data_IF_878306029966
#
_entry.id   IF_878306029966
#
_cell.length_a   1.000
_cell.length_b   1.000
_cell.length_c   1.000
_cell.angle_alpha   90.00
_cell.angle_beta   90.00
_cell.angle_gamma   90.00
#
_symmetry.space_group_name_H-M   'P 1'
#
loop_
_entity.id
_entity.type
_entity.pdbx_description
1 polymer ?
#
# COMPACT_ATOMS: atom_id res chain seq x y z
N UNK A 1 -5.28 34.06 12.27
CA UNK A 1 -4.57 32.80 11.10
C UNK A 1 -5.70 32.55 10.96
N UNK A 2 -6.31 33.01 9.19
CA UNK A 2 -7.68 32.23 8.62
C UNK A 2 -7.32 31.03 8.12
N UNK A 3 -7.38 29.74 8.49
CA UNK A 3 -7.17 28.35 8.43
C UNK A 3 -7.78 28.23 6.93
N UNK A 4 -7.02 27.88 5.68
CA UNK A 4 -7.65 27.92 4.81
C UNK A 4 -8.28 26.42 5.16
N UNK A 5 -9.68 25.96 4.58
CA UNK A 5 -10.21 24.72 4.43
C UNK A 5 -9.27 23.54 3.68
N UNK A 6 -9.35 22.83 4.37
CA UNK A 6 -8.72 21.40 3.51
C UNK A 6 -9.93 20.81 2.73
N UNK A 7 -9.13 20.64 1.59
CA UNK A 7 -9.63 20.41 0.23
C UNK A 7 -11.11 18.81 0.37
N UNK A 8 -11.49 18.83 -0.31
CA UNK A 8 -12.11 17.14 -0.03
C UNK A 8 -11.70 16.43 -0.34
N UNK A 9 -10.40 16.62 -1.28
CA UNK A 9 -9.36 15.17 -1.27
C UNK A 9 -8.73 14.60 -0.34
N UNK A 10 -8.29 15.94 0.53
CA UNK A 10 -7.77 15.83 1.83
C UNK A 10 -8.39 14.87 3.29
N UNK A 11 -9.34 15.27 2.71
CA UNK A 11 -10.61 14.80 3.80
C UNK A 11 -10.80 13.29 3.26
N UNK A 12 -10.86 12.87 2.16
CA UNK A 12 -11.01 11.37 1.58
C UNK A 12 -9.71 10.83 2.14
N UNK A 13 -8.32 11.44 1.89
CA UNK A 13 -6.97 10.80 2.00
C UNK A 13 -7.10 10.67 3.18
N UNK A 14 -7.44 11.09 4.40
CA UNK A 14 -7.37 11.41 5.54
C UNK A 14 -8.25 9.84 6.21
N UNK A 15 -9.13 9.90 5.75
CA UNK A 15 -10.47 8.54 5.86
C UNK A 15 -10.24 7.45 5.78
N UNK A 16 -9.43 7.48 4.48
CA UNK A 16 -8.43 5.96 3.70
C UNK A 16 -7.64 5.27 4.48
N UNK A 17 -6.37 7.08 4.83
CA UNK A 17 -5.27 6.93 6.13
C UNK A 17 -5.91 6.03 7.51
N UNK A 18 -6.83 6.58 7.99
CA UNK A 18 -7.81 5.92 9.30
C UNK A 18 -8.02 4.69 8.99
N UNK A 19 -8.46 4.35 7.71
CA UNK A 19 -9.18 3.17 7.59
C UNK A 19 -7.93 1.68 7.20
N UNK A 20 -7.06 2.92 6.93
CA UNK A 20 -5.85 1.77 5.98
C UNK A 20 -5.01 1.41 8.33
N UNK A 21 -5.14 2.31 8.86
CA UNK A 21 -4.56 2.15 10.45
C UNK A 21 -5.35 1.36 11.10
N UNK A 22 -6.81 1.40 11.23
CA UNK A 22 -7.43 -0.02 11.79
C UNK A 22 -7.67 -0.74 10.87
N UNK A 23 -7.47 -1.44 10.02
CA UNK A 23 -7.27 -2.81 9.70
C UNK A 23 -5.67 -3.26 10.10
N UNK A 24 -4.79 -2.47 10.23
CA UNK A 24 -3.38 -2.90 10.83
C UNK A 24 -3.74 -3.30 12.37
N UNK A 25 -4.11 -2.17 12.84
CA UNK A 25 -4.68 -2.32 14.48
C UNK A 25 -4.81 -3.83 14.35
N UNK A 26 -6.22 -4.57 13.46
CA UNK A 26 -6.69 -5.57 13.98
C UNK A 26 -6.15 -6.93 13.02
N UNK A 27 -5.19 -6.67 12.51
CA UNK A 27 -4.64 -7.63 11.66
C UNK A 27 -2.93 -7.54 12.30
N UNK A 28 -2.34 -7.65 13.37
CA UNK A 28 -1.33 -7.18 14.17
C UNK A 28 -0.36 -8.44 13.75
N UNK A 29 -0.34 -9.57 12.83
CA UNK A 29 0.69 -10.24 11.99
C UNK A 29 0.73 -9.82 10.82
N UNK A 30 -0.03 -9.10 10.16
CA UNK A 30 0.22 -8.02 8.61
C UNK A 30 1.24 -7.26 8.65
N UNK A 31 2.00 -7.27 7.32
CA UNK A 31 2.65 -5.95 7.37
C UNK A 31 2.37 -5.00 5.73
N UNK A 32 1.40 -6.00 5.38
CA UNK A 32 1.27 -5.35 3.81
C UNK A 32 -0.18 -5.51 3.52
N UNK A 33 -1.17 -4.58 3.08
CA UNK A 33 -2.43 -4.74 3.11
C UNK A 33 -2.82 -4.49 1.34
N UNK A 34 -3.43 -4.87 0.98
CA UNK A 34 -4.21 -4.60 -0.53
C UNK A 34 -5.49 -4.11 -0.45
N UNK A 35 -6.41 -2.78 -1.07
CA UNK A 35 -7.73 -2.61 -1.15
C UNK A 35 -7.71 -1.83 -2.21
N UNK A 36 -8.85 -1.38 -2.91
CA UNK A 36 -9.30 -1.07 -3.63
C UNK A 36 -8.68 0.54 -3.56
N UNK A 37 -8.59 1.27 -4.41
CA UNK A 37 -8.67 3.02 -4.23
C UNK A 37 -9.95 3.24 -3.83
N UNK A 38 -10.34 4.17 -3.38
CA UNK A 38 -10.70 5.51 -2.83
C UNK A 38 -10.56 6.68 -3.89
N UNK A 39 -11.64 7.19 -4.54
CA UNK A 39 -11.50 8.06 -5.39
C UNK A 39 -11.15 9.24 -5.02
N UNK A 40 -10.09 10.23 -5.49
CA UNK A 40 -9.49 11.24 -4.87
C UNK A 40 -8.62 10.98 -3.44
N UNK A 41 -8.50 10.14 -3.53
CA UNK A 41 -7.38 9.40 -1.68
C UNK A 41 -6.15 9.63 -2.03
N UNK A 42 -5.46 10.04 -3.64
CA UNK A 42 -4.35 10.73 -3.57
C UNK A 42 -4.45 11.83 -4.37
N UNK A 43 -3.25 12.77 -3.67
CA UNK A 43 -3.24 14.26 -4.59
C UNK A 43 -2.62 14.35 -5.44
N UNK A 44 -1.64 13.10 -6.12
CA UNK A 44 -1.36 13.28 -7.40
C UNK A 44 -2.67 12.72 -8.29
N UNK A 45 -2.23 13.20 -9.39
CA UNK A 45 -3.07 12.41 -10.24
C UNK A 45 -2.89 11.25 -11.35
N UNK A 46 -3.06 10.31 -10.06
CA UNK A 46 -2.89 8.87 -10.60
C UNK A 46 -3.03 8.34 -12.14
N UNK A 47 -4.14 8.99 -12.43
CA UNK A 47 -5.04 8.94 -13.98
C UNK A 47 -5.98 8.07 -13.66
N UNK A 48 -6.80 7.81 -15.33
CA UNK A 48 -7.32 6.79 -15.63
C UNK A 48 -6.87 5.20 -14.92
N UNK A 49 -7.38 4.33 -14.50
CA UNK A 49 -6.71 3.29 -15.07
C UNK A 49 -6.98 2.75 -16.51
N UNK A 50 -5.76 1.39 -16.94
CA UNK A 50 -6.05 1.06 -17.85
C UNK A 50 -7.31 0.46 -18.41
N UNK A 51 -7.47 0.00 -19.45
CA UNK A 51 -8.85 -0.25 -20.07
C UNK A 51 -8.87 -2.02 -19.47
N UNK A 52 -9.67 -2.63 -18.74
CA UNK A 52 -9.62 -3.83 -18.19
C UNK A 52 -9.05 -3.54 -17.19
N UNK A 53 -8.79 -2.62 -16.40
CA UNK A 53 -8.11 -2.46 -15.29
C UNK A 53 -9.10 -2.00 -14.19
N UNK A 54 -9.03 -1.91 -12.77
CA UNK A 54 -8.77 -0.88 -11.99
C UNK A 54 -7.92 -0.53 -11.02
N UNK A 55 -8.03 0.57 -10.15
CA UNK A 55 -6.72 0.76 -9.20
C UNK A 55 -7.25 0.76 -7.71
N UNK A 56 -6.01 0.08 -7.55
CA UNK A 56 -5.75 -0.79 -5.77
C UNK A 56 -4.98 -0.14 -5.52
N UNK A 57 -4.94 -0.13 -3.96
CA UNK A 57 -3.52 0.14 -2.95
C UNK A 57 -3.14 -0.79 -2.51
N UNK A 58 -1.84 -0.89 -2.41
CA UNK A 58 -0.91 -1.51 -1.50
C UNK A 58 -0.38 -0.64 -0.49
N UNK A 59 -0.73 -1.34 0.99
CA UNK A 59 -0.19 -0.60 1.78
C UNK A 59 0.73 -0.85 2.88
N UNK A 60 1.73 -0.40 2.71
CA UNK A 60 2.93 -1.23 3.49
C UNK A 60 3.23 -0.64 4.90
N UNK A 61 3.15 -1.51 5.91
CA UNK A 61 3.44 -0.80 7.24
C UNK A 61 4.76 -1.03 7.56
N UNK A 62 5.96 0.11 7.12
CA UNK A 62 7.48 0.30 8.14
C UNK A 62 7.77 0.04 9.36
N UNK A 63 6.98 0.86 10.05
CA UNK A 63 6.81 0.60 11.60
C UNK A 63 5.35 0.86 12.14
N UNK A 64 4.75 0.82 13.03
CA UNK A 64 3.55 1.13 13.48
C UNK A 64 3.57 2.66 14.04
N UNK A 65 2.30 3.07 12.49
CA UNK A 65 1.85 4.47 12.19
C UNK A 65 2.56 4.99 11.07
N UNK A 66 4.15 4.39 11.00
CA UNK A 66 4.76 4.86 9.17
C UNK A 66 3.91 4.13 8.55
N UNK A 67 3.58 4.35 7.52
CA UNK A 67 3.12 3.49 6.06
C UNK A 67 3.33 4.16 4.74
N UNK A 68 3.35 3.15 4.14
CA UNK A 68 3.77 3.82 2.62
C UNK A 68 2.48 3.31 1.49
N UNK A 69 1.98 3.94 0.93
CA UNK A 69 0.72 4.10 0.03
C UNK A 69 1.28 3.59 -1.33
N UNK A 70 0.91 2.80 -2.03
CA UNK A 70 1.51 2.42 -3.86
C UNK A 70 0.38 2.36 -4.65
N UNK A 71 -0.49 3.04 -5.25
CA UNK A 71 -1.53 3.02 -6.56
C UNK A 71 -0.85 1.39 -7.37
N UNK A 72 -1.73 0.93 -7.96
CA UNK A 72 -1.11 -0.46 -8.39
C UNK A 72 -2.83 -0.56 -9.53
N UNK A 73 -2.55 -0.97 -11.06
CA UNK A 73 -3.41 -0.89 -10.86
C UNK A 73 -3.64 -2.27 -11.56
N UNK A 74 -4.63 -3.13 -11.55
CA UNK A 74 -4.96 -4.67 -11.60
C UNK A 74 -6.15 -4.61 -12.32
N UNK A 75 -5.87 -6.36 -12.96
CA UNK A 75 -7.44 -6.45 -13.66
C UNK A 75 -8.50 -6.07 -13.00
N UNK A 76 -10.11 -5.89 -13.60
CA UNK A 76 -10.99 -6.01 -13.10
C UNK A 76 -11.71 -7.40 -12.39
N UNK A 77 -11.90 -7.78 -11.56
CA UNK A 77 -12.22 -8.92 -10.73
C UNK A 77 -11.11 -9.74 -10.64
N UNK A 78 -9.72 -9.03 -10.12
CA UNK A 78 -8.84 -9.40 -9.96
C UNK A 78 -8.78 -9.12 -8.02
N UNK A 79 -8.78 -11.27 -7.54
CA UNK A 79 -9.39 -11.58 -6.01
C UNK A 79 -7.96 -11.53 -5.25
N UNK A 80 -8.49 -10.34 -4.32
CA UNK A 80 -8.05 -9.84 -3.29
C UNK A 80 -7.87 -10.87 -2.15
N UNK A 81 -8.91 -11.20 -1.80
CA UNK A 81 -9.09 -12.33 -0.80
C UNK A 81 -8.46 -13.43 -0.80
N UNK A 82 -7.91 -13.47 0.54
CA UNK A 82 -6.42 -14.75 0.25
C UNK A 82 -5.29 -14.60 0.11
N UNK A 83 -4.59 -13.25 -0.56
CA UNK A 83 -3.22 -13.19 -0.52
C UNK A 83 -2.95 -12.96 0.64
N UNK A 84 -1.81 -13.46 0.82
CA UNK A 84 -0.73 -13.43 1.94
C UNK A 84 0.04 -12.33 1.50
N UNK A 85 1.14 -11.93 2.89
CA UNK A 85 2.22 -10.94 2.56
C UNK A 85 3.22 -11.04 1.44
N UNK A 86 3.24 -12.38 1.72
CA UNK A 86 4.66 -13.18 0.27
C UNK A 86 4.76 -12.61 -1.26
N UNK A 87 2.82 -12.48 -1.27
CA UNK A 87 2.42 -12.63 -2.23
C UNK A 87 2.08 -11.38 -2.51
N UNK A 88 1.79 -10.26 -1.51
CA UNK A 88 1.87 -8.68 -1.72
C UNK A 88 2.93 -8.63 -1.81
N UNK A 89 3.94 -8.74 -1.09
CA UNK A 89 5.01 -7.93 -1.18
C UNK A 89 5.65 -8.18 -3.10
N UNK A 90 5.49 -9.35 -3.54
CA UNK A 90 6.29 -10.01 -4.65
C UNK A 90 4.99 -8.68 -6.12
N UNK A 91 3.78 -8.48 -5.30
CA UNK A 91 2.86 -7.65 -6.49
C UNK A 91 3.64 -6.39 -6.14
N UNK A 92 3.65 -5.90 -5.04
CA UNK A 92 4.65 -4.42 -4.49
C UNK A 92 5.81 -4.48 -5.06
N UNK A 93 6.74 -5.52 -5.56
CA UNK A 93 8.28 -5.47 -6.18
C UNK A 93 7.89 -5.12 -7.80
N UNK A 94 6.35 -5.52 -8.12
CA UNK A 94 6.58 -5.72 -9.81
C UNK A 94 5.65 -4.41 -10.32
N UNK A 95 5.32 -3.95 -8.83
CA UNK A 95 4.31 -2.48 -9.49
C UNK A 95 5.37 -1.14 -9.01
N UNK A 96 6.38 -1.22 -8.30
CA UNK A 96 7.55 -0.37 -7.52
C UNK A 96 8.26 -0.14 -9.15
N UNK A 97 8.30 1.32 -9.15
CA UNK A 97 9.23 2.01 -9.46
C UNK A 97 11.05 1.63 -8.90
N UNK A 98 12.04 1.40 -9.74
CA UNK A 98 13.39 0.75 -9.70
C UNK A 98 13.77 1.60 -7.64
N UNK A 99 13.24 2.71 -8.09
CA UNK A 99 13.80 3.70 -7.05
C UNK A 99 13.14 3.26 -5.39
N UNK A 100 11.51 3.03 -5.45
CA UNK A 100 10.98 2.63 -4.25
C UNK A 100 11.82 1.16 -3.86
N UNK A 101 12.59 0.40 -4.64
CA UNK A 101 13.24 -1.00 -4.39
C UNK A 101 14.33 -0.51 -2.93
N UNK A 102 14.76 0.65 -3.11
CA UNK A 102 15.60 0.65 -2.04
C UNK A 102 14.94 0.94 -0.74
N UNK A 103 14.05 1.11 -0.48
CA UNK A 103 12.47 1.39 0.30
C UNK A 103 12.59 0.06 1.06
N UNK A 104 12.18 -1.07 -0.14
CA UNK A 104 12.21 -2.11 0.18
C UNK A 104 13.09 -3.31 0.93
N UNK A 105 14.26 -2.57 0.20
CA UNK A 105 15.59 -3.61 0.70
C UNK A 105 15.72 -3.19 2.39
N UNK A 106 15.72 -2.05 2.49
CA UNK A 106 15.58 -1.17 4.28
C UNK A 106 14.55 -1.55 5.00
N UNK A 107 13.41 -1.80 4.36
CA UNK A 107 12.19 -2.46 4.97
C UNK A 107 12.28 -4.28 5.69
N UNK A 108 12.82 -4.60 4.55
CA UNK A 108 12.95 -5.92 5.10
C UNK A 108 14.55 -6.80 6.01
N UNK A 109 15.68 -5.81 5.63
CA UNK A 109 16.75 -5.89 6.66
C UNK A 109 16.10 -5.29 8.21
N UNK A 110 15.05 -4.08 7.84
CA UNK A 110 14.63 -3.93 9.85
C UNK A 110 13.75 -4.76 10.30
N UNK A 111 13.24 -5.82 9.49
CA UNK A 111 12.10 -6.32 10.26
C UNK A 111 12.05 -8.10 10.12
N UNK A 112 13.14 -8.60 9.27
CA UNK A 112 12.64 -9.89 9.01
C UNK A 112 13.51 -11.39 10.39
N UNK A 113 13.46 -11.35 11.47
CA UNK A 113 13.63 -12.56 12.18
C UNK A 113 13.14 -13.41 11.50
N UNK A 114 13.69 -14.63 10.54
CA UNK A 114 13.18 -15.56 9.91
C UNK A 114 13.57 -16.16 8.59
N UNK A 115 14.12 -15.39 8.15
CA UNK A 115 14.46 -15.65 6.56
C UNK A 115 15.48 -16.50 6.59
N UNK A 116 16.13 -17.82 6.99
CA UNK A 116 16.62 -18.88 6.89
C UNK A 116 17.08 -18.19 5.54
N UNK A 117 18.53 -18.29 5.35
CA UNK A 117 19.44 -17.94 4.38
C UNK A 117 19.33 -19.68 3.50
N UNK A 118 19.33 -19.36 2.22
CA UNK A 118 19.20 -20.87 1.30
C UNK A 118 20.58 -21.29 1.39
N UNK A 119 21.07 -22.42 2.13
CA UNK A 119 22.33 -23.12 1.93
C UNK A 119 22.76 -22.97 0.69
N UNK A 120 24.19 -22.83 0.65
CA UNK A 120 25.29 -22.47 -0.60
C UNK A 120 24.45 -23.79 -1.73
#
# INVERSE_FOLDING_TARGET
MISTPRSIDDRIAEVATHGDAAWFNNNLDRRIRIRQAVAGEFAENIGQPPVGMQWFVLVLEAQPGARLRQPIALSIGFDISGLDDGALFSLFKQAAPVESRDLLSKLRAAKLPGITKPAS
#
